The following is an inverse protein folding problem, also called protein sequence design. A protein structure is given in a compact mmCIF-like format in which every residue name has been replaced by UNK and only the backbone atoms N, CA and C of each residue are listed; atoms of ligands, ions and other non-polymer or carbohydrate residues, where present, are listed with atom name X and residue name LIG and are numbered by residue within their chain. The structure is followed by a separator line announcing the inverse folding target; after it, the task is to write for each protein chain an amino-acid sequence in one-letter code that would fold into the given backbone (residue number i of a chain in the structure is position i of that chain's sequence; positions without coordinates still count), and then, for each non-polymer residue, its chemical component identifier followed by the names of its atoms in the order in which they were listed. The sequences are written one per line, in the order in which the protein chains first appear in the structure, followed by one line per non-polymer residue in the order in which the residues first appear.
data_IF_930139473547
#
_entry.id   IF_930139473547
#
_cell.length_a   1.000
_cell.length_b   1.000
_cell.length_c   1.000
_cell.angle_alpha   90.00
_cell.angle_beta   90.00
_cell.angle_gamma   90.00
#
_symmetry.space_group_name_H-M   'P 1'
#
loop_
_entity.id
_entity.type
_entity.pdbx_description
1 polymer ?
#
# COMPACT_ATOMS: atom_id res chain seq x y z
N UNK A 1 -28.80 -5.63 0.43
CA UNK A 1 -28.28 -4.30 -0.03
C UNK A 1 -27.10 -3.23 0.95
N UNK A 2 -26.42 -4.16 1.98
CA UNK A 2 -25.42 -3.72 2.94
C UNK A 2 -24.24 -4.39 2.22
N UNK A 3 -23.88 -5.29 1.39
CA UNK A 3 -22.58 -5.97 1.78
C UNK A 3 -22.49 -4.91 0.17
N UNK A 4 -23.16 -4.44 -0.90
CA UNK A 4 -23.10 -3.47 -2.14
C UNK A 4 -22.19 -2.48 -1.66
N UNK A 5 -22.86 -1.59 -0.30
CA UNK A 5 -22.52 -0.26 -0.33
C UNK A 5 -20.77 -0.74 0.98
N UNK A 6 -20.64 -2.03 1.19
CA UNK A 6 -19.45 -1.93 2.11
C UNK A 6 -18.38 -2.43 0.85
N UNK A 7 -18.26 -3.17 -0.28
CA UNK A 7 -17.85 -3.13 -1.35
C UNK A 7 -17.33 -1.65 -2.38
N UNK A 8 -18.73 -1.09 -2.47
CA UNK A 8 -18.12 0.32 -2.54
C UNK A 8 -17.45 1.37 -1.86
N UNK A 9 -17.46 0.99 -0.61
CA UNK A 9 -16.70 1.59 0.25
C UNK A 9 -15.94 1.55 0.32
N UNK A 10 -15.12 0.11 -0.28
CA UNK A 10 -13.97 -0.81 -0.04
C UNK A 10 -12.90 -0.27 -1.02
N UNK A 11 -14.04 -0.42 -2.53
CA UNK A 11 -13.44 -0.03 -3.36
C UNK A 11 -12.96 2.15 -3.83
N UNK A 12 -13.45 2.67 -2.84
CA UNK A 12 -13.45 4.08 -2.59
C UNK A 12 -11.83 4.52 -2.13
N UNK A 13 -11.80 3.35 -0.97
CA UNK A 13 -10.46 3.45 0.27
C UNK A 13 -9.16 2.90 -1.10
N UNK A 14 -9.27 1.98 -1.73
CA UNK A 14 -8.04 1.59 -3.03
C UNK A 14 -8.18 2.86 -3.82
N UNK A 15 -9.23 3.61 -4.36
CA UNK A 15 -8.76 4.41 -5.42
C UNK A 15 -8.34 5.82 -4.77
N UNK A 16 -8.84 6.21 -3.42
CA UNK A 16 -7.73 7.28 -2.60
C UNK A 16 -6.62 6.43 -2.29
N UNK A 17 -5.70 5.27 -1.90
CA UNK A 17 -4.91 4.93 -1.94
C UNK A 17 -3.68 5.29 -3.18
N UNK A 18 -4.78 4.82 -3.91
CA UNK A 18 -4.06 4.48 -5.64
C UNK A 18 -3.58 6.03 -6.01
N UNK A 19 -4.31 6.83 -6.11
CA UNK A 19 -4.45 8.33 -5.96
C UNK A 19 -3.07 9.06 -5.14
N UNK A 20 -3.36 8.65 -3.96
CA UNK A 20 -1.89 9.53 -3.01
C UNK A 20 -0.45 8.59 -3.60
N UNK A 21 -0.63 7.62 -3.77
CA UNK A 21 0.46 6.74 -4.11
C UNK A 21 1.38 7.74 -5.56
N UNK A 22 0.43 7.83 -6.39
CA UNK A 22 0.13 8.87 -7.81
C UNK A 22 0.84 10.15 -7.31
N UNK A 23 0.77 10.64 -6.70
CA UNK A 23 0.96 11.74 -5.94
C UNK A 23 2.07 12.00 -5.18
N UNK A 24 2.76 10.88 -4.59
CA UNK A 24 3.88 10.31 -4.24
C UNK A 24 5.09 10.12 -5.39
N UNK A 25 4.33 10.10 -6.20
CA UNK A 25 5.39 9.70 -7.54
C UNK A 25 5.41 8.02 -7.39
N UNK A 26 4.88 7.33 -6.76
CA UNK A 26 5.18 5.73 -6.42
C UNK A 26 4.01 4.86 -7.16
N UNK A 27 4.60 3.82 -7.46
CA UNK A 27 3.90 2.78 -8.01
C UNK A 27 3.65 1.79 -7.49
N UNK A 28 2.59 1.02 -7.35
CA UNK A 28 2.51 -0.87 -7.43
C UNK A 28 4.01 -1.46 -7.92
N UNK A 29 4.63 -2.31 -7.16
CA UNK A 29 5.62 -2.96 -7.40
C UNK A 29 6.98 -2.52 -6.80
N UNK A 30 7.01 -0.48 -6.81
CA UNK A 30 8.08 -0.15 -6.31
C UNK A 30 8.87 -1.08 -4.57
N UNK A 31 10.33 -0.75 -5.09
CA UNK A 31 11.35 -1.52 -3.79
C UNK A 31 11.23 -0.39 -2.96
N UNK A 32 10.30 -0.95 -1.99
CA UNK A 32 11.07 0.16 -0.35
C UNK A 32 11.84 -0.33 0.35
N UNK A 33 12.52 0.62 0.83
CA UNK A 33 13.45 0.32 2.09
C UNK A 33 12.72 1.36 3.11
N UNK A 34 12.67 0.63 4.59
CA UNK A 34 12.11 1.36 5.30
C UNK A 34 13.28 1.60 6.25
N UNK A 35 12.99 3.59 6.71
CA UNK A 35 14.37 3.82 6.86
C UNK A 35 14.87 3.52 8.32
N UNK A 36 14.42 3.31 9.26
CA UNK A 36 14.47 3.14 10.67
C UNK A 36 15.00 1.80 11.03
N UNK A 37 14.71 0.50 10.67
CA UNK A 37 15.17 -0.96 10.72
C UNK A 37 15.81 -1.45 9.31
N UNK A 38 15.84 -0.83 8.35
CA UNK A 38 16.38 -1.53 7.27
C UNK A 38 15.53 -1.96 6.04
N UNK A 39 14.89 -2.30 6.67
CA UNK A 39 13.50 -3.75 5.94
C UNK A 39 13.42 -3.50 4.77
N UNK A 40 13.27 -4.30 3.69
CA UNK A 40 13.05 -4.10 2.09
C UNK A 40 12.12 -4.94 1.84
N UNK A 41 10.99 -4.30 0.88
CA UNK A 41 9.68 -4.90 0.76
C UNK A 41 9.78 -3.90 -0.98
N UNK A 42 8.82 -4.42 -1.50
CA UNK A 42 7.55 -4.18 -2.55
C UNK A 42 6.24 -3.13 -1.89
N UNK A 43 6.06 -2.39 -2.57
CA UNK A 43 4.96 -1.57 -2.93
C UNK A 43 3.78 -2.45 -3.01
N UNK A 44 2.07 -2.55 -2.57
CA UNK A 44 1.33 -3.63 -2.98
C UNK A 44 -0.08 -2.56 -2.21
N UNK A 45 -1.04 -2.92 -3.44
CA UNK A 45 -2.44 -2.51 -2.50
C UNK A 45 -2.96 -3.25 -2.22
N UNK A 46 -3.15 -3.93 -1.01
CA UNK A 46 -4.60 -4.48 -0.28
C UNK A 46 -5.96 -4.13 -0.55
N UNK A 47 -6.14 -4.65 -1.98
CA UNK A 47 -7.56 -4.84 -2.17
C UNK A 47 -8.89 -5.27 -1.37
N UNK A 48 -8.59 -6.17 -0.57
CA UNK A 48 -9.54 -7.15 0.31
C UNK A 48 -9.11 -6.74 2.26
N UNK A 49 -10.00 -7.26 2.48
CA UNK A 49 -10.07 -7.62 4.01
C UNK A 49 -10.44 -6.09 4.54
N UNK A 50 -10.38 -6.06 5.79
CA UNK A 50 -10.81 -4.85 6.77
C UNK A 50 -10.00 -3.38 6.55
N UNK A 51 -8.74 -3.44 5.69
CA UNK A 51 -8.11 -2.34 5.86
C UNK A 51 -6.67 -2.54 4.29
N UNK A 52 -8.22 -2.38 3.36
CA UNK A 52 -8.14 -2.10 1.99
C UNK A 52 -7.06 -0.42 1.88
N UNK A 53 -6.14 -0.75 1.29
CA UNK A 53 -5.14 0.24 1.25
C UNK A 53 -3.77 -0.17 0.50
N UNK A 54 -2.73 0.35 0.72
CA UNK A 54 -1.52 0.74 0.65
C UNK A 54 -0.64 0.03 1.48
N UNK A 55 0.28 -1.26 1.22
CA UNK A 55 1.20 -2.10 2.14
C UNK A 55 2.20 -2.28 1.61
N UNK A 56 3.52 -2.67 2.23
CA UNK A 56 4.76 -3.05 2.18
C UNK A 56 4.69 -4.44 2.12
N UNK A 57 5.10 -5.57 1.07
CA UNK A 57 5.10 -6.59 1.07
C UNK A 57 6.52 -6.81 1.56
N UNK A 58 7.12 -7.27 2.26
CA UNK A 58 8.51 -7.55 2.81
C UNK A 58 8.97 -9.16 2.23
N UNK A 59 10.09 -9.31 2.13
CA UNK A 59 10.60 -10.60 1.42
C UNK A 59 10.59 -12.09 2.63
N UNK A 60 10.06 -11.41 3.67
CA UNK A 60 9.52 -12.63 4.64
C UNK A 60 8.42 -12.78 4.72
N UNK A 61 7.50 -12.29 3.86
CA UNK A 61 6.16 -12.40 3.50
C UNK A 61 5.07 -11.82 4.20
N UNK A 62 5.99 -10.93 4.92
CA UNK A 62 4.78 -10.11 5.92
C UNK A 62 4.11 -9.03 5.29
N UNK A 63 3.33 -8.71 5.20
CA UNK A 63 2.52 -7.05 5.02
C UNK A 63 2.35 -6.15 6.08
N UNK A 64 3.21 -5.19 5.88
CA UNK A 64 3.55 -4.08 6.98
C UNK A 64 2.59 -2.47 6.04
N UNK A 65 1.79 -1.87 6.80
CA UNK A 65 1.64 -0.50 6.42
C UNK A 65 2.32 0.17 5.82
N UNK A 66 2.23 0.81 4.66
CA UNK A 66 2.84 1.79 4.28
C UNK A 66 2.95 3.18 4.92
N UNK A 67 3.73 4.35 5.40
CA UNK A 67 3.98 4.94 5.67
C UNK A 67 4.91 6.06 5.06
N UNK A 68 5.49 7.24 5.47
CA UNK A 68 6.36 7.75 5.52
C UNK A 68 8.17 7.51 5.49
N UNK A 69 7.93 6.39 6.25
CA UNK A 69 9.32 5.90 6.44
C UNK A 69 9.78 5.04 5.60
N UNK A 70 8.86 4.56 4.61
CA UNK A 70 9.54 4.19 3.61
C UNK A 70 10.11 4.62 2.36
N UNK A 71 11.01 4.57 1.64
CA UNK A 71 11.57 5.23 0.58
C UNK A 71 11.80 4.46 -0.50
N UNK A 72 11.55 4.59 -1.69
CA UNK A 72 11.92 4.42 -3.41
C UNK A 72 13.04 4.44 -3.15
N UNK A 73 13.85 3.39 -3.78
CA UNK A 73 15.36 3.07 -4.02
C UNK A 73 15.34 3.25 -5.40
N UNK A 74 14.68 3.36 -5.87
CA UNK A 74 14.68 3.19 -7.70
C UNK A 74 14.49 4.29 -8.21
N UNK A 75 15.26 5.53 -8.50
CA UNK A 75 15.31 6.39 -8.72
C UNK A 75 16.34 6.89 -8.67
#
# INVERSE_FOLDING_TARGET
MMEKLDALAQEREVLIALRDLARAELREGDTLTHRIDGTVGRLTVQRTGPAAGIVVQTNDGKRLPFSTDWVCRSR
#
